data_IF_168077960451
#
_entry.id   IF_168077960451
#
_cell.length_a   1.000
_cell.length_b   1.000
_cell.length_c   1.000
_cell.angle_alpha   90.00
_cell.angle_beta   90.00
_cell.angle_gamma   90.00
#
_symmetry.space_group_name_H-M   'P 1'
#
loop_
_entity.id
_entity.type
_entity.pdbx_description
1 polymer ?
#
# COMPACT_ATOMS: atom_id res chain seq x y z
N UNK A 1 -4.47 -18.74 11.25
CA UNK A 1 -4.66 -18.75 10.07
C UNK A 1 -6.35 -18.15 9.91
N UNK A 2 -6.09 -17.11 10.21
CA UNK A 2 -7.68 -16.33 9.99
C UNK A 2 -7.58 -15.98 8.00
N UNK A 3 -8.85 -16.68 7.58
CA UNK A 3 -9.06 -16.57 6.43
C UNK A 3 -9.45 -15.16 6.11
N UNK A 4 -8.46 -14.47 5.18
CA UNK A 4 -8.99 -12.94 4.69
C UNK A 4 -10.00 -12.82 3.75
N UNK A 5 -11.34 -12.53 4.22
CA UNK A 5 -12.40 -12.79 3.07
C UNK A 5 -12.42 -11.14 2.76
N UNK A 6 -12.91 -10.90 1.38
CA UNK A 6 -13.72 -9.53 0.81
C UNK A 6 -14.73 -9.24 1.53
N UNK A 7 -14.65 -7.83 1.99
CA UNK A 7 -15.55 -6.88 2.56
C UNK A 7 -16.76 -7.05 1.93
N UNK A 8 -18.09 -7.50 2.20
CA UNK A 8 -19.30 -7.69 1.98
C UNK A 8 -20.13 -6.38 1.02
N UNK A 9 -20.25 -6.21 -0.16
CA UNK A 9 -20.99 -4.96 -0.72
C UNK A 9 -22.03 -4.02 -0.48
N UNK A 10 -22.94 -4.78 0.96
CA UNK A 10 -23.39 -4.07 1.33
C UNK A 10 -23.44 -3.31 3.11
N UNK A 11 -21.91 -3.21 3.24
CA UNK A 11 -21.12 -2.66 4.38
C UNK A 11 -20.91 -1.26 3.99
N UNK A 12 -21.39 -0.36 4.59
CA UNK A 12 -20.99 1.65 4.93
C UNK A 12 -19.81 1.57 6.13
N UNK A 13 -19.38 0.40 6.58
CA UNK A 13 -18.71 1.27 7.57
C UNK A 13 -17.72 -0.49 8.15
N UNK A 14 -17.10 -0.34 8.91
CA UNK A 14 -16.29 -1.05 9.93
C UNK A 14 -15.61 -0.73 11.19
N UNK A 15 -16.06 -1.41 12.30
CA UNK A 15 -15.37 -1.47 14.19
C UNK A 15 -14.12 -1.52 13.76
N UNK A 16 -13.56 -1.36 14.17
CA UNK A 16 -11.71 -1.46 14.58
C UNK A 16 -11.66 -1.08 16.41
N UNK A 17 -11.48 -2.38 16.91
CA UNK A 17 -11.25 -2.65 18.25
C UNK A 17 -9.74 -1.68 18.74
N UNK A 18 -8.84 -1.61 18.18
CA UNK A 18 -8.24 0.04 18.33
C UNK A 18 -7.91 0.49 17.41
N UNK A 19 -7.40 2.21 17.55
CA UNK A 19 -6.86 2.69 16.45
C UNK A 19 -5.40 2.16 16.21
N UNK A 20 -5.03 1.23 16.71
CA UNK A 20 -3.49 0.64 16.41
C UNK A 20 -3.82 -0.77 15.46
N UNK A 21 -4.94 -1.17 15.17
CA UNK A 21 -5.61 -2.13 14.30
C UNK A 21 -5.81 -1.36 12.94
N UNK A 22 -5.87 -0.31 13.19
CA UNK A 22 -5.86 0.78 11.82
C UNK A 22 -4.90 0.86 10.81
N UNK A 23 -3.73 0.35 11.48
CA UNK A 23 -2.70 0.62 10.90
C UNK A 23 -2.16 -0.59 9.49
N UNK A 24 -0.98 0.15 8.40
CA UNK A 24 -0.74 -0.24 7.19
C UNK A 24 -1.21 -1.87 7.31
N UNK A 25 -2.38 -3.18 8.02
CA UNK A 25 -3.17 -4.24 7.93
C UNK A 25 -3.67 -4.28 6.41
N UNK A 26 -3.74 -5.43 6.23
CA UNK A 26 -4.38 -6.05 4.80
C UNK A 26 -6.15 -5.58 5.82
N UNK A 27 -6.27 -5.45 6.49
CA UNK A 27 -7.85 -4.79 6.91
C UNK A 27 -8.22 -3.20 7.11
N UNK A 28 -6.90 -2.61 7.14
CA UNK A 28 -6.65 -1.47 6.88
C UNK A 28 -6.45 -1.05 5.47
N UNK A 29 -6.19 -1.66 4.78
CA UNK A 29 -6.03 -1.43 3.02
C UNK A 29 -7.56 -1.92 2.54
N UNK A 30 -8.18 -3.13 3.08
CA UNK A 30 -9.39 -2.95 2.72
C UNK A 30 -10.62 -2.56 2.80
N UNK A 31 -10.52 -1.78 4.07
CA UNK A 31 -11.25 -0.62 4.34
C UNK A 31 -11.07 0.65 3.53
N UNK A 32 -10.33 1.06 3.50
CA UNK A 32 -10.09 2.31 2.40
C UNK A 32 -10.58 1.82 1.27
N UNK A 33 -10.23 0.98 0.75
CA UNK A 33 -10.35 0.53 -0.62
C UNK A 33 -12.18 0.28 -0.76
N UNK A 34 -12.20 -0.22 0.44
CA UNK A 34 -14.50 -0.41 -0.10
C UNK A 34 -14.77 0.72 0.23
N UNK A 35 -14.15 1.88 0.76
CA UNK A 35 -14.44 3.18 1.29
C UNK A 35 -15.21 3.40 2.54
N UNK A 36 -14.95 2.65 3.11
CA UNK A 36 -15.59 2.20 4.36
C UNK A 36 -14.81 3.32 5.65
N UNK A 37 -16.13 3.43 6.35
CA UNK A 37 -15.85 4.47 7.27
C UNK A 37 -15.26 3.67 8.68
N UNK A 38 -14.18 3.87 9.34
CA UNK A 38 -13.85 3.24 10.73
C UNK A 38 -14.45 4.13 11.89
N UNK A 39 -15.10 2.66 12.53
CA UNK A 39 -15.98 2.83 13.90
C UNK A 39 -14.73 2.51 14.88
N UNK A 40 -15.67 3.64 16.42
CA UNK A 40 -15.01 3.43 17.39
C UNK A 40 -15.84 2.07 18.22
N UNK A 41 -15.40 1.34 19.15
CA UNK A 41 -16.31 0.11 19.73
C UNK A 41 -17.23 0.66 20.11
N UNK A 42 -17.49 2.50 20.31
CA UNK A 42 -18.45 2.47 21.01
C UNK A 42 -19.53 2.58 20.23
N UNK A 43 -19.63 2.52 18.95
CA UNK A 43 -20.44 2.09 18.00
C UNK A 43 -21.47 0.88 18.76
N UNK A 44 -21.17 -0.27 19.07
CA UNK A 44 -21.20 -2.03 19.24
C UNK A 44 -21.95 -1.77 20.56
N UNK A 45 -21.20 -0.84 21.59
CA UNK A 45 -21.82 -0.58 22.21
C UNK A 45 -23.49 0.31 22.80
N UNK A 46 -23.06 1.60 22.29
CA UNK A 46 -24.39 2.18 21.82
C UNK A 46 -25.70 1.58 21.13
N UNK A 47 -25.47 1.20 19.81
CA UNK A 47 -26.18 0.37 19.21
C UNK A 47 -27.05 -1.05 20.07
N UNK A 48 -26.50 -1.80 20.96
CA UNK A 48 -26.63 -3.21 21.41
C UNK A 48 -27.66 -2.11 23.03
N UNK A 49 -27.17 -0.86 23.63
CA UNK A 49 -27.86 -0.18 24.22
C UNK A 49 -29.47 0.50 24.13
N UNK A 50 -29.73 0.96 22.19
CA UNK A 50 -30.37 1.56 22.04
C UNK A 50 -31.29 0.68 21.27
N UNK A 51 -30.97 -0.85 21.00
CA UNK A 51 -31.77 -1.93 20.43
C UNK A 51 -31.88 -1.70 19.20
N UNK A 52 -31.26 -0.82 18.27
CA UNK A 52 -31.14 -0.25 17.11
C UNK A 52 -29.72 0.31 16.71
N UNK A 53 -29.19 -0.09 14.90
CA UNK A 53 -28.08 0.72 14.91
C UNK A 53 -28.02 2.37 14.91
N UNK A 54 -26.60 2.16 15.81
CA UNK A 54 -26.28 4.28 16.62
C UNK A 54 -25.82 4.67 14.89
N UNK A 55 -25.86 6.23 14.99
CA UNK A 55 -25.54 6.63 14.41
C UNK A 55 -23.91 6.40 13.97
N UNK A 56 -23.41 5.99 12.86
CA UNK A 56 -22.20 6.14 12.43
C UNK A 56 -21.23 7.20 12.64
N UNK A 57 -21.79 8.20 12.02
CA UNK A 57 -20.57 9.56 12.25
C UNK A 57 -20.74 9.71 13.77
N UNK A 58 -21.36 9.37 14.60
CA UNK A 58 -21.27 9.73 16.49
C UNK A 58 -19.98 9.26 16.61
N UNK A 59 -19.61 7.76 15.92
CA UNK A 59 -18.76 6.77 16.33
C UNK A 59 -17.59 6.87 15.65
N UNK A 60 -17.29 7.72 14.53
CA UNK A 60 -16.79 7.78 13.54
C UNK A 60 -15.26 7.90 14.35
N UNK A 61 -13.63 7.10 14.02
CA UNK A 61 -12.70 7.48 15.00
C UNK A 61 -11.88 9.11 13.91
N UNK A 62 -12.06 9.94 14.99
CA UNK A 62 -11.34 11.58 14.56
C UNK A 62 -9.36 10.72 14.51
N UNK A 63 -8.71 12.06 13.88
CA UNK A 63 -7.40 12.13 14.04
C UNK A 63 -6.50 12.11 15.03
N UNK A 64 -8.14 13.36 15.56
CA UNK A 64 -7.17 13.32 17.53
C UNK A 64 -6.77 12.76 18.01
N UNK A 65 -7.92 11.30 18.13
CA UNK A 65 -8.07 10.45 19.29
C UNK A 65 -7.17 9.27 18.79
N UNK A 66 -6.17 9.53 17.61
CA UNK A 66 -5.02 8.63 16.98
C UNK A 66 -4.08 9.31 17.60
N UNK A 67 -3.01 8.23 18.53
CA UNK A 67 -1.66 8.33 18.32
C UNK A 67 -0.19 8.32 18.00
N UNK A 68 -0.67 7.34 17.22
CA UNK A 68 -0.02 6.81 15.79
C UNK A 68 -0.50 7.20 14.95
N UNK A 69 1.30 7.86 13.84
CA UNK A 69 0.89 8.61 12.66
C UNK A 69 0.33 7.51 11.66
N UNK A 70 0.33 6.58 11.73
CA UNK A 70 -0.04 5.44 10.38
C UNK A 70 -1.70 5.55 10.78
N UNK A 71 -2.08 5.40 12.06
CA UNK A 71 -3.46 5.56 12.36
C UNK A 71 -4.43 6.61 11.72
N UNK A 72 -3.89 8.25 12.16
CA UNK A 72 -4.04 9.31 11.34
C UNK A 72 -3.99 9.29 10.03
N UNK A 73 -2.84 9.30 9.78
CA UNK A 73 -2.95 8.86 7.75
C UNK A 73 -4.42 7.75 7.30
N UNK A 74 -4.68 6.78 8.19
CA UNK A 74 -5.31 6.09 7.08
C UNK A 74 -7.22 6.45 7.39
N UNK A 75 -7.39 7.09 8.71
CA UNK A 75 -8.30 7.79 9.11
C UNK A 75 -8.94 9.20 8.28
N UNK A 76 -7.92 9.76 8.15
CA UNK A 76 -7.44 11.12 7.40
C UNK A 76 -8.19 10.89 5.44
N UNK A 77 -7.46 9.27 5.23
CA UNK A 77 -7.55 9.18 3.87
C UNK A 77 -8.72 8.21 4.09
N UNK A 78 -9.17 7.42 4.92
CA UNK A 78 -10.95 7.15 5.00
C UNK A 78 -11.89 8.05 4.74
N UNK A 79 -11.72 9.24 5.35
CA UNK A 79 -12.60 10.55 5.12
C UNK A 79 -12.37 11.15 4.15
N UNK A 80 -11.03 11.02 2.96
CA UNK A 80 -10.53 11.82 1.67
C UNK A 80 -11.48 10.77 0.96
N UNK A 81 -11.34 9.53 0.98
CA UNK A 81 -12.12 8.85 -0.01
C UNK A 81 -13.57 8.66 0.40
N UNK A 82 -14.59 8.91 1.30
CA UNK A 82 -15.58 8.92 1.29
C UNK A 82 -16.42 10.40 0.68
N UNK A 83 -15.54 11.19 1.30
CA UNK A 83 -16.15 12.42 0.37
C UNK A 83 -15.85 12.62 -0.69
N UNK A 84 -14.95 11.92 -1.38
CA UNK A 84 -14.43 12.07 -3.32
C UNK A 84 -14.82 11.18 -3.89
N UNK A 85 -15.20 9.79 -3.64
CA UNK A 85 -15.93 8.48 -4.75
C UNK A 85 -17.77 9.01 -3.80
N UNK A 86 -17.92 9.15 -5.54
CA UNK A 86 -19.64 9.28 -5.56
C UNK A 86 -19.55 7.55 -5.69
N UNK A 87 -18.94 6.75 -6.08
CA UNK A 87 -18.72 5.37 -6.16
C UNK A 87 -18.71 5.35 -4.47
N UNK A 88 -19.15 3.89 -4.16
CA UNK A 88 -18.96 3.63 -3.04
C UNK A 88 -17.26 3.02 -2.60
N UNK A 89 -16.69 2.64 -3.68
CA UNK A 89 -15.61 1.75 -3.58
C UNK A 89 -14.54 2.16 -4.62
N UNK A 90 -13.11 1.98 -4.37
CA UNK A 90 -12.41 2.91 -4.91
C UNK A 90 -12.06 1.94 -6.24
N UNK A 91 -11.61 0.79 -6.32
CA UNK A 91 -11.38 0.17 -7.56
C UNK A 91 -13.65 -0.16 -8.27
N UNK A 92 -14.25 0.41 -8.30
CA UNK A 92 -15.81 -0.04 -8.55
C UNK A 92 -15.51 0.07 -10.33
N UNK A 93 -16.01 -1.18 -10.74
CA UNK A 93 -15.93 -1.11 -12.63
C UNK A 93 -14.68 -1.38 -12.86
N UNK A 94 -13.36 -1.83 -12.10
CA UNK A 94 -12.63 -2.39 -12.11
C UNK A 94 -12.36 -3.75 -12.83
N UNK A 95 -11.70 -4.11 -14.08
CA UNK A 95 -11.46 -5.77 -14.07
C UNK A 95 -10.19 -6.01 -14.62
N UNK A 96 -9.67 -6.40 -13.47
CA UNK A 96 -7.75 -6.28 -12.89
C UNK A 96 -7.45 -7.81 -13.14
N UNK A 97 -6.74 -8.12 -14.11
CA UNK A 97 -5.31 -8.86 -14.60
C UNK A 97 -4.43 -8.90 -13.44
N UNK A 98 -4.12 -10.02 -12.97
CA UNK A 98 -3.27 -10.06 -11.59
C UNK A 98 -2.02 -11.20 -12.34
N UNK A 99 -1.14 -10.12 -12.16
CA UNK A 99 0.74 -11.26 -12.90
C UNK A 99 1.04 -11.92 -11.66
N UNK A 100 1.65 -13.21 -11.74
CA UNK A 100 2.40 -13.92 -10.51
C UNK A 100 3.25 -13.69 -10.11
N UNK A 101 3.75 -12.41 -10.32
CA UNK A 101 5.46 -11.72 -9.64
C UNK A 101 4.59 -10.99 -8.27
N UNK A 102 3.80 -10.96 -8.41
CA UNK A 102 2.86 -10.21 -7.08
C UNK A 102 3.09 -11.12 -5.67
N UNK A 103 3.58 -12.05 -5.37
CA UNK A 103 3.95 -12.84 -4.41
C UNK A 103 5.21 -12.58 -4.02
N UNK A 104 6.17 -11.66 -4.74
CA UNK A 104 7.48 -11.25 -4.19
C UNK A 104 7.37 -9.80 -3.86
N UNK A 105 6.23 -8.63 -3.99
CA UNK A 105 6.25 -7.45 -3.31
C UNK A 105 6.00 -7.70 -1.91
N UNK A 106 6.98 -6.95 -1.33
CA UNK A 106 6.71 -6.78 0.18
C UNK A 106 5.83 -5.36 -0.23
N UNK A 107 4.42 -5.81 0.65
CA UNK A 107 4.19 -4.71 0.56
C UNK A 107 3.52 -3.85 1.60
N UNK A 108 4.46 -4.51 2.88
CA UNK A 108 4.48 -3.91 4.59
C UNK A 108 3.01 -4.24 5.20
N UNK A 109 1.89 -4.57 4.23
CA UNK A 109 0.51 -4.69 4.94
C UNK A 109 0.15 -6.59 5.12
N UNK A 110 0.80 -7.15 4.80
CA UNK A 110 1.00 -8.71 4.79
C UNK A 110 0.26 -9.52 3.62
N UNK A 111 0.11 -8.27 2.64
CA UNK A 111 -0.40 -9.23 0.83
C UNK A 111 0.75 -9.78 0.36
N UNK A 112 0.80 -11.13 0.75
CA UNK A 112 2.18 -12.01 0.18
C UNK A 112 1.52 -13.09 -0.70
N UNK A 113 -0.07 -13.25 -0.81
CA UNK A 113 -0.22 -14.11 -1.96
C UNK A 113 -1.33 -13.43 -3.09
N UNK A 114 -1.01 -14.12 -4.37
CA UNK A 114 -2.47 -13.44 -4.89
C UNK A 114 -3.98 -13.16 -4.23
N UNK A 115 -3.87 -14.29 -3.35
CA UNK A 115 -5.48 -14.27 -3.04
C UNK A 115 -5.71 -13.04 -2.07
N UNK A 116 -4.60 -12.50 -1.18
CA UNK A 116 -4.49 -11.03 -0.53
C UNK A 116 -4.81 -9.99 -1.76
N UNK A 117 -4.35 -10.40 -2.73
CA UNK A 117 -3.91 -9.33 -3.73
C UNK A 117 -5.62 -9.27 -4.36
N UNK A 118 -6.03 -10.53 -4.82
CA UNK A 118 -7.26 -10.59 -5.31
C UNK A 118 -8.91 -10.01 -4.15
N UNK A 119 -8.18 -10.03 -3.13
CA UNK A 119 -9.68 -9.94 -1.79
C UNK A 119 -9.25 -8.32 -1.47
N UNK A 120 -8.21 -7.69 -1.60
CA UNK A 120 -8.04 -5.98 -1.42
C UNK A 120 -8.73 -5.76 -2.38
N UNK A 121 -8.56 -5.85 -3.57
CA UNK A 121 -8.58 -5.45 -4.72
C UNK A 121 -10.55 -5.44 -4.86
N UNK A 122 -10.91 -7.05 -4.57
CA UNK A 122 -12.69 -7.39 -4.53
C UNK A 122 -12.86 -6.56 -3.09
N UNK A 123 -12.20 -6.20 -2.41
CA UNK A 123 -12.85 -5.24 -1.12
C UNK A 123 -13.12 -3.85 -1.97
N UNK A 124 -12.21 -3.22 -2.66
CA UNK A 124 -12.62 -2.46 -3.31
C UNK A 124 -13.73 -2.48 -4.85
N UNK A 125 -13.94 -3.53 -4.75
CA UNK A 125 -15.29 -3.53 -6.04
C UNK A 125 -14.34 -4.13 -7.33
N UNK A 126 -13.42 -4.44 -7.30
CA UNK A 126 -12.91 -4.87 -8.80
C UNK A 126 -13.23 -6.20 -8.81
N UNK A 127 -13.50 -6.54 -10.51
CA UNK A 127 -13.61 -7.78 -10.68
C UNK A 127 -11.64 -8.43 -11.06
N UNK A 128 -11.17 -9.15 -9.93
CA UNK A 128 -9.85 -9.40 -9.92
C UNK A 128 -9.90 -10.84 -10.47
N UNK A 129 -9.20 -11.40 -11.68
CA UNK A 129 -8.83 -12.58 -11.85
C UNK A 129 -7.23 -12.48 -12.52
N UNK A 130 -7.11 -14.06 -11.74
CA UNK A 130 -5.81 -14.46 -12.17
C UNK A 130 -5.03 -14.77 -13.02
N UNK A 131 -3.19 -14.54 -13.82
CA UNK A 131 -3.12 -14.43 -15.42
C UNK A 131 -3.72 -16.13 -15.81
N UNK A 132 -3.33 -17.17 -14.58
CA UNK A 132 -3.83 -18.45 -14.75
C UNK A 132 -5.34 -18.38 -15.34
N UNK A 133 -6.11 -18.32 -15.18
CA UNK A 133 -7.61 -18.24 -15.22
C UNK A 133 -7.87 -16.90 -16.44
N UNK A 134 -7.30 -16.83 -17.70
CA UNK A 134 -7.63 -15.74 -18.39
C UNK A 134 -7.48 -16.74 -19.40
N UNK A 135 -8.70 -17.40 -20.07
CA UNK A 135 -9.02 -17.91 -21.65
C UNK A 135 -8.68 -16.60 -22.40
N UNK A 136 -7.59 -16.88 -23.35
CA UNK A 136 -7.41 -16.31 -24.70
C UNK A 136 -8.70 -15.76 -25.32
N UNK A 137 -9.39 -14.36 -24.90
CA UNK A 137 -10.37 -13.43 -25.77
C UNK A 137 -11.23 -12.93 -25.28
N UNK A 138 -12.18 -13.25 -24.04
CA UNK A 138 -13.36 -12.82 -23.79
C UNK A 138 -13.20 -12.11 -22.23
N UNK A 139 -12.28 -11.48 -21.85
CA UNK A 139 -12.18 -10.53 -20.29
C UNK A 139 -12.16 -8.97 -20.72
N UNK A 140 -12.90 -7.95 -20.84
CA UNK A 140 -12.91 -6.79 -20.77
C UNK A 140 -12.30 -6.17 -19.87
N UNK A 141 -10.48 -6.50 -19.56
CA UNK A 141 -9.71 -6.46 -19.01
C UNK A 141 -9.89 -4.53 -18.68
N UNK A 142 -9.61 -3.98 -18.02
CA UNK A 142 -9.57 -2.69 -17.90
C UNK A 142 -7.66 -2.41 -17.12
N UNK A 143 -7.48 -3.32 -16.05
CA UNK A 143 -5.67 -2.69 -15.22
C UNK A 143 -5.59 -4.55 -15.24
N UNK A 144 -4.17 -4.28 -15.35
CA UNK A 144 -3.25 -5.14 -15.35
C UNK A 144 -1.91 -4.86 -14.18
N UNK A 145 -2.04 -5.69 -12.95
CA UNK A 145 -1.18 -5.17 -11.72
C UNK A 145 0.07 -6.66 -11.50
N UNK A 146 1.15 -5.68 -11.94
CA UNK A 146 2.35 -6.82 -11.44
C UNK A 146 3.51 -6.33 -10.98
N UNK A 147 4.39 -6.63 -10.19
CA UNK A 147 5.74 -6.19 -9.63
C UNK A 147 6.40 -5.30 -10.42
N UNK A 148 7.05 -4.45 -10.10
CA UNK A 148 7.77 -3.03 -10.85
C UNK A 148 8.88 -3.68 -11.09
N UNK A 149 9.07 -4.76 -11.57
CA UNK A 149 10.43 -5.55 -12.20
C UNK A 149 10.49 -6.73 -13.10
N UNK A 150 9.03 -6.78 -12.82
CA UNK A 150 8.37 -7.95 -14.05
C UNK A 150 8.39 -8.20 -15.08
N UNK A 151 8.90 -9.61 -15.80
CA UNK A 151 9.32 -9.29 -17.29
C UNK A 151 7.50 -9.49 -18.01
N UNK A 152 7.49 -8.26 -18.64
CA UNK A 152 5.47 -8.11 -18.82
C UNK A 152 5.53 -8.48 -20.60
N UNK A 153 6.64 -8.96 -21.32
CA UNK A 153 6.57 -8.65 -22.93
C UNK A 153 5.39 -10.15 -23.08
N UNK A 154 5.13 -11.08 -22.40
CA UNK A 154 4.13 -11.67 -23.03
C UNK A 154 2.85 -11.37 -22.21
N UNK A 155 2.51 -11.20 -21.51
CA UNK A 155 1.00 -10.57 -20.80
C UNK A 155 0.45 -9.17 -21.30
N UNK A 156 1.38 -8.04 -22.01
CA UNK A 156 1.09 -7.31 -22.56
C UNK A 156 0.47 -7.31 -23.93
N UNK A 157 0.95 -8.33 -24.43
CA UNK A 157 1.07 -9.10 -25.88
C UNK A 157 -0.73 -9.44 -25.97
N UNK A 158 -1.00 -10.41 -25.19
CA UNK A 158 -2.25 -10.77 -24.23
C UNK A 158 -3.21 -9.76 -24.11
N UNK A 159 -3.20 -8.99 -23.73
CA UNK A 159 -4.29 -7.61 -23.25
C UNK A 159 -3.86 -6.45 -23.92
N UNK A 160 -3.98 -6.12 -24.83
CA UNK A 160 -4.21 -4.89 -25.75
C UNK A 160 -4.85 -3.96 -25.16
N UNK A 161 -4.18 -2.75 -25.15
CA UNK A 161 -5.33 -1.85 -24.30
C UNK A 161 -5.48 -1.65 -22.90
N UNK A 162 -4.90 -2.78 -22.20
CA UNK A 162 -5.05 -2.72 -20.73
C UNK A 162 -3.85 -1.71 -20.10
N UNK A 163 -4.28 -1.30 -18.68
CA UNK A 163 -3.27 -0.31 -18.06
C UNK A 163 -2.72 -0.90 -17.16
N UNK A 164 -1.30 -0.81 -17.53
CA UNK A 164 -0.37 -1.74 -16.31
C UNK A 164 0.17 -1.06 -15.29
N UNK A 165 -0.18 -1.08 -14.06
CA UNK A 165 -0.06 -0.61 -13.10
C UNK A 165 1.36 -1.37 -12.20
N UNK A 166 2.07 -0.81 -11.28
CA UNK A 166 2.73 -1.41 -10.14
C UNK A 166 2.22 -1.29 -9.19
N UNK A 167 2.34 -2.89 -8.78
CA UNK A 167 1.67 -3.01 -7.24
C UNK A 167 2.04 -1.95 -6.10
N UNK A 168 2.80 -1.82 -6.37
CA UNK A 168 3.39 -0.62 -4.74
C UNK A 168 2.92 0.46 -5.08
N UNK A 169 2.36 1.59 -6.67
CA UNK A 169 2.19 1.95 -6.91
C UNK A 169 0.57 2.02 -6.42
N UNK A 170 -0.06 1.15 -6.77
CA UNK A 170 -1.94 0.73 -6.21
C UNK A 170 -1.60 1.24 -4.74
N UNK A 171 -1.14 0.48 -3.78
CA UNK A 171 -0.73 0.71 -2.75
C UNK A 171 -0.65 1.97 -2.01
N UNK A 172 0.57 2.63 -2.96
CA UNK A 172 0.54 4.30 -2.27
C UNK A 172 -0.40 5.05 -2.52
N UNK A 173 -1.23 4.83 -3.58
CA UNK A 173 -2.34 5.66 -3.87
C UNK A 173 -3.18 5.48 -2.84
N UNK A 174 -3.54 4.10 -2.47
CA UNK A 174 -4.69 3.84 -1.22
C UNK A 174 -4.25 4.99 -0.32
N UNK A 175 -2.67 4.66 0.42
CA UNK A 175 -2.46 5.03 1.29
C UNK A 175 -2.61 6.66 1.46
N UNK A 176 -2.15 7.23 -0.02
CA UNK A 176 -2.15 8.81 0.06
C UNK A 176 -3.87 8.94 -0.46
N UNK A 177 -4.29 8.52 -0.78
CA UNK A 177 -6.07 8.98 -0.90
C UNK A 177 -5.91 9.61 -2.17
N UNK A 178 -5.28 8.97 -3.14
CA UNK A 178 -5.42 9.76 -4.20
C UNK A 178 -6.09 8.73 -4.92
N UNK A 179 -7.13 9.24 -6.13
CA UNK A 179 -7.96 8.29 -6.91
C UNK A 179 -7.63 8.41 -8.45
N UNK A 180 -6.45 8.95 -8.87
CA UNK A 180 -5.89 8.22 -9.86
C UNK A 180 -4.57 7.33 -9.82
N UNK A 181 -4.62 6.67 -10.09
CA UNK A 181 -3.28 5.46 -10.07
C UNK A 181 -2.42 6.09 -11.06
N UNK A 182 -0.57 6.61 -10.16
CA UNK A 182 0.13 7.45 -11.68
C UNK A 182 0.49 7.47 -12.64
N UNK A 183 1.28 7.38 -13.93
CA UNK A 183 1.21 7.27 -15.40
C UNK A 183 0.75 5.81 -15.14
N UNK A 184 0.31 5.00 -15.55
CA UNK A 184 0.49 3.43 -16.32
C UNK A 184 1.79 3.34 -16.90
N UNK A 185 2.43 2.47 -16.24
CA UNK A 185 3.69 1.78 -16.82
C UNK A 185 3.76 1.33 -18.03
N UNK A 186 4.81 2.02 -19.22
CA UNK A 186 4.91 1.73 -20.12
C UNK A 186 5.45 0.32 -20.63
N UNK A 187 4.79 -0.37 -21.30
CA UNK A 187 5.05 -1.72 -21.45
C UNK A 187 6.59 -1.24 -22.39
N UNK A 188 7.85 -2.40 -21.97
CA UNK A 188 9.19 -2.59 -22.48
C UNK A 188 8.37 -2.74 -23.73
N UNK A 189 9.21 -1.92 -24.66
CA UNK A 189 9.37 -2.61 -25.90
C UNK A 189 9.91 -3.86 -26.41
N UNK A 190 9.75 -5.17 -27.03
CA UNK A 190 10.44 -6.07 -27.20
C UNK A 190 11.76 -5.72 -27.71
N UNK A 191 12.33 -6.31 -27.41
CA UNK A 191 14.05 -6.39 -28.18
C UNK A 191 14.09 -6.67 -29.08
N UNK A 192 14.08 -5.07 -29.99
CA UNK A 192 14.37 -5.47 -31.49
C UNK A 192 15.59 -6.52 -31.74
N UNK A 193 15.28 -7.48 -32.47
CA UNK A 193 16.51 -8.71 -32.68
C UNK A 193 17.94 -8.46 -33.77
N UNK A 194 17.70 -6.77 -33.52
CA UNK A 194 18.35 -6.64 -34.57
C UNK A 194 19.69 -5.59 -34.22
N UNK A 195 20.26 -5.78 -32.91
CA UNK A 195 21.25 -5.00 -32.58
C UNK A 195 22.58 -5.88 -32.39
N UNK A 196 23.24 -6.38 -33.42
CA UNK A 196 24.23 -6.94 -33.38
C UNK A 196 25.26 -6.41 -32.15
N UNK A 197 25.99 -6.70 -31.50
CA UNK A 197 27.00 -6.43 -30.24
C UNK A 197 27.97 -5.69 -31.15
N UNK A 198 28.30 -4.51 -30.51
CA UNK A 198 29.59 -4.22 -31.18
C UNK A 198 31.08 -4.74 -30.79
N UNK A 199 31.51 -5.44 -32.37
CA UNK A 199 32.46 -6.44 -32.60
C UNK A 199 33.33 -6.18 -31.56
N UNK A 200 34.34 -6.46 -30.86
CA UNK A 200 35.37 -6.89 -29.59
C UNK A 200 36.63 -6.05 -31.15
N UNK A 201 37.02 -5.17 -31.07
CA UNK A 201 38.45 -4.51 -31.56
C UNK A 201 39.55 -5.10 -30.50
N UNK A 202 39.95 -6.01 -30.70
CA UNK A 202 41.51 -6.36 -30.25
C UNK A 202 42.61 -5.39 -30.26
N UNK A 203 42.93 -4.72 -29.18
CA UNK A 203 44.03 -3.80 -28.49
C UNK A 203 45.06 -3.77 -27.62
N UNK A 204 45.73 -4.96 -28.22
CA UNK A 204 47.09 -5.62 -27.33
C UNK A 204 47.91 -4.55 -27.28
N UNK A 205 48.03 -3.92 -26.03
CA UNK A 205 49.50 -2.99 -25.62
C UNK A 205 50.07 -3.57 -24.34
N UNK A 206 50.95 -3.82 -24.27
CA UNK A 206 52.15 -4.21 -22.98
C UNK A 206 52.70 -3.12 -22.41
N UNK A 207 52.85 -2.74 -21.34
CA UNK A 207 54.13 -2.29 -20.42
C UNK A 207 53.57 -2.45 -19.22
N UNK A 208 54.11 -3.02 -18.49
CA UNK A 208 55.13 -3.39 -17.50
C UNK A 208 55.86 -2.32 -16.50
N UNK A 209 55.65 -2.34 -15.01
CA UNK A 209 56.76 -1.88 -14.22
C UNK A 209 55.96 -1.65 -12.93
N UNK A 210 56.51 -1.72 -11.94
CA UNK A 210 56.47 -1.41 -10.70
C UNK A 210 55.93 -1.90 -8.95
N UNK A 211 56.96 -2.84 -8.37
CA UNK A 211 56.53 -3.53 -7.13
C UNK A 211 56.34 -2.54 -5.87
N UNK A 212 56.51 -2.49 -4.95
CA UNK A 212 56.34 -2.33 -3.41
C UNK A 212 55.01 -1.29 -3.22
N UNK A 213 54.33 -1.85 -2.06
CA UNK A 213 54.57 -2.36 -0.69
C UNK A 213 53.78 -1.79 0.39
N UNK A 214 53.69 -2.73 1.40
CA UNK A 214 53.56 -2.20 3.04
C UNK A 214 51.59 -2.04 3.17
N UNK A 215 51.56 -3.16 4.68
CA UNK A 215 51.02 -3.44 5.45
C UNK A 215 51.15 -2.04 5.82
N UNK A 216 49.59 -1.65 7.27
CA UNK A 216 49.82 -2.09 8.83
C UNK A 216 48.98 -1.42 9.05
N UNK A 217 47.93 -1.84 10.07
CA UNK A 217 46.88 -1.39 10.49
C UNK A 217 47.50 0.26 11.48
N UNK A 218 46.25 0.57 11.46
CA UNK A 218 45.84 1.99 12.62
C UNK A 218 45.12 2.08 12.77
N UNK A 219 45.64 1.61 14.47
CA UNK A 219 44.34 1.84 15.72
C UNK A 219 44.24 2.91 16.28
N UNK A 220 43.18 3.32 17.42
CA UNK A 220 42.96 4.66 18.25
C UNK A 220 41.31 5.20 17.61
N UNK A 221 40.68 5.65 18.85
CA UNK A 221 40.49 5.13 20.31
C UNK A 221 39.05 5.74 20.35
N UNK A 222 38.83 5.51 21.57
CA UNK A 222 37.74 5.53 22.16
C UNK A 222 37.50 7.35 23.11
N UNK A 223 36.27 7.74 23.35
CA UNK A 223 35.80 8.55 24.33
C UNK A 223 34.78 9.44 23.85
N UNK A 224 33.49 8.91 24.73
CA UNK A 224 32.92 9.66 25.96
C UNK A 224 32.96 11.13 26.03
N UNK A 225 31.73 11.28 26.76
CA UNK A 225 31.32 12.36 28.01
C UNK A 225 30.62 13.64 27.10
N UNK A 226 29.41 13.81 28.11
CA UNK A 226 28.47 15.04 27.71
C UNK A 226 27.02 14.95 28.47
N UNK A 227 27.21 14.87 29.86
CA UNK A 227 25.49 14.95 30.47
C UNK A 227 24.98 16.16 30.65
N UNK A 228 23.65 16.33 30.77
CA UNK A 228 23.06 16.86 31.30
C UNK A 228 22.36 18.20 30.88
N UNK A 229 21.62 18.45 30.37
CA UNK A 229 20.84 19.67 31.13
C UNK A 229 19.30 19.41 31.61
N UNK A 230 19.08 19.43 32.91
CA UNK A 230 17.67 19.67 33.72
C UNK A 230 16.95 20.95 33.14
N UNK A 231 15.90 20.88 32.55
CA UNK A 231 14.70 22.10 32.86
C UNK A 231 13.47 21.59 33.33
N UNK A 232 13.16 21.74 34.48
CA UNK A 232 11.93 22.00 35.06
C UNK A 232 11.72 23.27 35.33
N UNK A 233 10.67 23.52 34.84
CA UNK A 233 9.67 24.86 35.28
C UNK A 233 8.50 24.37 35.59
N UNK A 234 7.45 23.89 36.30
CA UNK A 234 6.53 24.12 37.09
C UNK A 234 4.92 23.98 36.53
N UNK A 235 3.97 23.17 37.11
CA UNK A 235 2.60 23.13 37.18
C UNK A 235 2.24 24.85 37.26
N UNK A 236 0.49 24.67 36.36
CA UNK A 236 -0.40 25.87 37.12
C UNK A 236 -1.85 24.93 37.12
N UNK A 237 -2.69 24.60 37.77
CA UNK A 237 -3.81 24.21 38.16
C UNK A 237 -4.22 25.56 38.15
N UNK A 238 -5.54 25.45 37.39
CA UNK A 238 -6.63 26.32 37.24
C UNK A 238 -7.67 25.39 37.22
N UNK A 239 -8.53 24.97 38.50
CA UNK A 239 -10.06 25.00 38.84
C UNK A 239 -10.47 25.94 38.80
N UNK A 240 -12.20 26.03 37.74
CA UNK A 240 -12.64 27.06 38.15
C UNK A 240 -13.93 26.88 37.62
N UNK A 241 -15.02 26.58 38.66
CA UNK A 241 -16.55 25.94 38.52
C UNK A 241 -17.16 27.06 38.46
N UNK A 242 -18.60 27.32 38.80
CA UNK A 242 -19.99 27.92 38.72
C UNK A 242 -19.73 28.61 37.36
N UNK A 243 -20.89 28.67 37.04
CA UNK A 243 -22.46 29.29 37.36
C UNK A 243 -23.26 27.92 36.58
#
# INVERSE_FOLDING_TARGET
AGARAALPTSCSAVVFVSAKDVTASFEGLATLAAGLRPLRPSFVTASASAGAWALEVEHTWSEQECEEASAKQLIRVAQLYMTRTSSRRVFEGWRVLLDHSLTSVDSGGGLTTLDDWCALLKSGGAHALRAADVSAGNEKLTHALASRGAPRLRLSALCPGVAWHAAEALLECLRNGETQLGEPMVAAAPPTKDEAPPSRASGRRSNKGGSAGGASAGKRRTRTSGEANKQEVSATTNKRSRK
#
